data_IF_959432349123
#
_entry.id   IF_959432349123
#
_cell.length_a   1.000
_cell.length_b   1.000
_cell.length_c   1.000
_cell.angle_alpha   90.00
_cell.angle_beta   90.00
_cell.angle_gamma   90.00
#
_symmetry.space_group_name_H-M   'P 1'
#
loop_
_entity.id
_entity.type
_entity.pdbx_description
1 polymer ?
#
# COMPACT_ATOMS: atom_id res chain seq x y z
N UNK A 1 -5.38 6.17 -5.08
CA UNK A 1 -4.99 5.16 -4.06
C UNK A 1 -4.68 4.10 -4.89
N UNK A 2 -3.84 3.14 -5.02
CA UNK A 2 -3.60 1.77 -6.08
C UNK A 2 -4.12 0.49 -5.43
N UNK A 3 -4.69 -0.36 -5.72
CA UNK A 3 -4.98 -1.50 -5.31
C UNK A 3 -4.20 -2.44 -5.81
N UNK A 4 -3.77 -2.53 -7.32
CA UNK A 4 -2.68 -3.50 -7.37
C UNK A 4 -3.24 -4.17 -8.52
N UNK A 5 -4.53 -4.18 -8.05
CA UNK A 5 -5.53 -4.80 -8.89
C UNK A 5 -5.91 -4.13 -10.61
N UNK A 6 -5.43 -4.46 -11.40
CA UNK A 6 -5.85 -3.70 -12.74
C UNK A 6 -7.53 -3.70 -13.18
N UNK A 7 -8.56 -4.39 -13.12
CA UNK A 7 -9.50 -4.55 -13.05
C UNK A 7 -10.18 -3.40 -12.19
N UNK A 8 -10.12 -3.40 -11.23
CA UNK A 8 -10.17 -2.15 -10.06
C UNK A 8 -9.51 -1.04 -10.62
N UNK A 9 -8.74 -0.54 -10.23
CA UNK A 9 -7.72 0.01 -10.63
C UNK A 9 -8.38 1.02 -12.50
N UNK A 10 -8.84 -0.11 -12.85
CA UNK A 10 -9.20 0.51 -14.43
C UNK A 10 -10.42 0.90 -14.01
N UNK A 11 -11.59 0.43 -13.44
CA UNK A 11 -12.71 0.43 -13.89
C UNK A 11 -13.88 1.18 -12.25
N UNK A 12 -13.11 1.47 -11.52
CA UNK A 12 -13.33 2.02 -10.07
C UNK A 12 -11.93 2.34 -9.48
N UNK A 13 -11.73 3.60 -10.13
CA UNK A 13 -10.04 4.22 -9.57
C UNK A 13 -10.70 4.76 -8.08
N UNK A 14 -9.95 4.36 -7.32
CA UNK A 14 -10.21 4.46 -5.64
C UNK A 14 -9.60 5.99 -5.41
N UNK A 15 -10.22 7.17 -4.93
CA UNK A 15 -9.36 8.69 -4.48
C UNK A 15 -8.52 8.19 -2.60
N UNK A 16 -7.41 9.24 -2.74
CA UNK A 16 -7.51 9.13 -1.32
C UNK A 16 -8.71 9.89 -0.13
N UNK A 17 -9.23 9.71 1.02
CA UNK A 17 -10.28 10.34 1.63
C UNK A 17 -11.91 9.46 0.92
N UNK A 18 -11.80 8.49 -0.07
CA UNK A 18 -13.25 8.00 -0.45
C UNK A 18 -13.15 6.49 0.38
N UNK A 19 -14.40 5.87 0.35
CA UNK A 19 -14.95 5.28 1.29
C UNK A 19 -15.83 4.17 0.27
N UNK A 20 -14.42 3.08 0.31
CA UNK A 20 -15.56 2.23 -1.03
C UNK A 20 -15.94 0.75 -0.24
N UNK A 21 -17.21 0.10 -0.80
CA UNK A 21 -17.66 -1.21 -0.39
C UNK A 21 -17.45 -2.14 -0.98
N UNK A 22 -17.03 -3.19 -0.46
CA UNK A 22 -16.03 -4.61 -1.09
C UNK A 22 -17.51 -5.74 -0.42
N UNK A 23 -18.24 -6.17 -1.74
CA UNK A 23 -19.65 -7.14 -1.24
C UNK A 23 -19.33 -8.07 -1.86
N UNK A 24 -19.97 -8.96 -1.67
CA UNK A 24 -19.98 -10.66 -2.57
C UNK A 24 -19.93 -11.68 -1.40
N UNK A 25 -20.31 -13.29 -2.12
CA UNK A 25 -20.63 -14.27 -1.20
C UNK A 25 -19.30 -15.20 -0.17
N UNK A 26 -19.94 -15.94 -0.23
CA UNK A 26 -18.71 -16.24 1.36
C UNK A 26 -17.43 -17.07 0.10
N UNK A 27 -16.32 -16.61 0.55
CA UNK A 27 -15.11 -17.44 -0.20
C UNK A 27 -14.92 -16.65 -1.63
N UNK A 28 -15.67 -16.05 -1.66
CA UNK A 28 -15.21 -14.58 -3.21
C UNK A 28 -13.61 -14.07 -3.36
N UNK A 29 -12.73 -14.22 -2.42
CA UNK A 29 -11.67 -13.15 -2.52
C UNK A 29 -11.58 -11.95 -1.76
N UNK A 30 -13.01 -11.70 -1.29
CA UNK A 30 -12.90 -10.22 -0.46
C UNK A 30 -11.59 -9.46 0.46
N UNK A 31 -11.20 -10.85 1.30
CA UNK A 31 -9.91 -10.59 1.88
C UNK A 31 -9.07 -10.22 0.97
N UNK A 32 -8.69 -11.38 0.28
CA UNK A 32 -7.18 -11.22 -0.81
C UNK A 32 -7.49 -9.81 -1.48
N UNK A 33 -8.58 -8.99 -2.22
CA UNK A 33 -8.70 -8.02 -2.52
C UNK A 33 -8.13 -6.61 -1.50
N UNK A 34 -8.38 -6.96 0.14
CA UNK A 34 -7.83 -5.57 0.97
C UNK A 34 -6.30 -6.16 1.09
N UNK A 35 -5.83 -7.51 1.35
CA UNK A 35 -4.82 -7.79 1.62
C UNK A 35 -3.85 -7.59 0.26
N UNK A 36 -3.82 -7.86 -0.91
CA UNK A 36 -3.41 -7.54 -2.26
C UNK A 36 -3.27 -5.62 -2.28
N UNK A 37 -4.18 -4.83 -1.66
CA UNK A 37 -4.31 -3.11 -1.68
C UNK A 37 -3.06 -2.92 -0.56
N UNK A 38 -2.91 -3.77 1.02
CA UNK A 38 -1.69 -3.21 1.85
C UNK A 38 -0.70 -3.59 0.83
N UNK A 39 -0.62 -4.98 0.42
CA UNK A 39 0.72 -4.94 -0.03
C UNK A 39 1.41 -4.53 -1.29
N UNK A 40 0.57 -3.85 -2.03
CA UNK A 40 0.76 -3.21 -3.21
C UNK A 40 1.20 -1.86 -2.90
N UNK A 41 0.84 -1.24 -1.51
CA UNK A 41 0.91 0.00 -1.18
C UNK A 41 3.09 0.12 -0.49
N UNK A 42 3.34 -0.89 -0.37
CA UNK A 42 4.44 -1.29 -0.05
C UNK A 42 5.46 -0.70 -0.80
N UNK A 43 5.10 -1.55 -2.51
CA UNK A 43 5.73 -1.08 -3.52
C UNK A 43 5.67 -0.01 -3.93
N UNK A 44 4.47 0.84 -4.19
CA UNK A 44 4.77 2.39 -4.03
C UNK A 44 5.75 3.13 -3.60
N UNK A 45 5.80 2.45 -2.19
CA UNK A 45 6.74 3.76 -1.18
C UNK A 45 8.28 3.35 -1.40
N UNK A 46 8.76 1.86 -1.66
CA UNK A 46 9.99 1.38 -1.90
C UNK A 46 10.16 2.10 -3.30
N UNK A 47 9.55 2.25 -3.95
CA UNK A 47 9.55 2.57 -5.41
C UNK A 47 10.21 4.16 -5.44
N UNK A 48 9.26 4.93 -4.76
CA UNK A 48 9.33 6.45 -4.81
C UNK A 48 11.10 6.86 -4.11
N UNK A 49 11.36 5.72 -2.77
CA UNK A 49 12.68 6.12 -2.55
C UNK A 49 13.58 5.63 -3.13
N UNK A 50 13.70 4.58 -4.06
CA UNK A 50 14.56 4.33 -5.04
C UNK A 50 14.95 5.23 -6.09
N UNK A 51 13.68 5.89 -6.67
CA UNK A 51 13.59 7.26 -7.87
C UNK A 51 14.29 8.49 -7.29
N UNK A 52 14.28 8.44 -5.76
CA UNK A 52 14.89 9.37 -5.19
C UNK A 52 16.70 9.27 -5.17
N UNK A 53 17.05 8.28 -4.73
CA UNK A 53 18.70 7.71 -4.93
C UNK A 53 18.81 8.23 -5.85
N UNK A 54 18.01 7.65 -7.02
CA UNK A 54 18.44 7.68 -8.25
C UNK A 54 18.91 8.95 -8.92
N UNK A 55 17.64 10.08 -8.68
CA UNK A 55 17.97 11.17 -9.26
C UNK A 55 19.30 11.98 -8.29
N UNK A 56 19.55 11.63 -7.07
CA UNK A 56 20.22 12.07 -6.42
C UNK A 56 22.05 11.79 -7.06
N UNK A 57 22.10 10.83 -7.83
CA UNK A 57 23.35 10.01 -8.34
C UNK A 57 23.47 10.60 -9.86
N UNK A 58 22.69 11.60 -10.49
CA UNK A 58 22.89 11.33 -11.69
C UNK A 58 22.32 13.03 -11.98
N UNK A 59 21.96 14.45 -10.90
CA UNK A 59 21.25 15.08 -11.64
C UNK A 59 22.17 16.39 -10.50
N UNK A 60 21.80 17.94 -11.07
CA UNK A 60 22.35 18.75 -9.90
C UNK A 60 22.05 18.93 -8.34
N UNK A 61 22.78 18.62 -7.82
CA UNK A 61 23.30 19.05 -6.16
C UNK A 61 21.66 20.05 -5.66
N UNK A 62 21.30 21.16 -6.42
CA UNK A 62 20.76 21.76 -5.73
C UNK A 62 19.48 21.94 -5.97
N UNK A 63 19.11 20.52 -7.09
CA UNK A 63 17.38 20.35 -7.21
C UNK A 63 17.25 18.82 -6.05
N UNK A 64 18.15 18.08 -5.90
CA UNK A 64 18.26 17.20 -5.05
C UNK A 64 17.45 17.98 -3.66
N UNK A 65 17.90 18.74 -2.89
CA UNK A 65 18.18 20.16 -1.81
C UNK A 65 15.90 20.12 -1.11
N UNK A 66 15.81 20.36 -2.65
CA UNK A 66 13.98 20.86 -3.03
C UNK A 66 13.45 19.07 -2.52
N UNK A 67 13.58 18.20 -3.27
CA UNK A 67 12.91 16.93 -3.49
C UNK A 67 12.75 16.60 -2.47
N UNK A 68 14.39 16.40 -1.60
CA UNK A 68 14.31 15.97 -0.57
C UNK A 68 13.18 16.13 1.18
N UNK A 69 13.02 17.96 1.04
CA UNK A 69 12.29 18.39 1.94
C UNK A 69 11.09 17.86 1.34
N UNK A 70 10.74 17.50 -0.02
CA UNK A 70 9.07 17.22 -0.55
C UNK A 70 9.12 15.89 0.01
N UNK A 71 10.19 15.09 0.05
CA UNK A 71 10.00 13.44 0.21
C UNK A 71 10.05 12.91 1.73
N UNK A 72 10.40 13.99 2.38
CA UNK A 72 10.12 13.99 4.21
C UNK A 72 8.63 14.13 4.78
N UNK A 73 8.11 14.72 3.62
CA UNK A 73 6.46 14.45 3.76
C UNK A 73 6.07 13.66 4.32
N UNK A 74 5.52 13.24 5.49
CA UNK A 74 4.88 11.86 6.00
C UNK A 74 3.47 12.14 6.08
N UNK A 75 2.77 13.33 5.20
CA UNK A 75 1.73 13.45 4.70
C UNK A 75 0.90 12.50 3.88
N UNK A 76 2.15 12.38 2.76
CA UNK A 76 2.02 11.15 2.23
C UNK A 76 2.33 9.46 1.83
N UNK A 77 2.91 8.97 3.26
CA UNK A 77 2.70 7.78 3.48
C UNK A 77 1.10 7.38 4.09
N UNK A 78 0.80 6.28 3.34
CA UNK A 78 -0.29 5.81 3.59
C UNK A 78 -0.25 4.35 4.87
N UNK A 79 -0.88 4.91 6.12
CA UNK A 79 -0.77 3.44 6.66
C UNK A 79 -2.05 2.48 6.49
N UNK A 80 -1.71 1.22 6.50
CA UNK A 80 -2.78 0.30 6.83
C UNK A 80 -3.35 -0.64 7.72
N UNK A 81 -4.35 0.27 8.24
CA UNK A 81 -5.16 -0.58 9.17
C UNK A 81 -5.88 -1.97 8.63
N UNK A 82 -5.92 -2.66 9.30
CA UNK A 82 -7.17 -4.07 9.18
C UNK A 82 -7.84 -4.07 10.09
N UNK A 83 -9.01 -4.48 10.43
CA UNK A 83 -9.36 -4.78 11.57
C UNK A 83 -10.34 -6.58 11.32
N UNK A 84 -10.01 -7.06 12.09
CA UNK A 84 -10.90 -8.75 12.00
C UNK A 84 -11.54 -8.92 13.01
N UNK A 85 -12.98 -8.65 12.40
CA UNK A 85 -14.22 -8.65 13.01
C UNK A 85 -14.79 -10.30 12.78
N UNK A 86 -14.97 -11.39 14.03
CA UNK A 86 -15.75 -12.31 13.28
C UNK A 86 -15.08 -13.51 12.83
N UNK A 87 -13.78 -13.00 12.67
CA UNK A 87 -12.98 -13.80 11.55
C UNK A 87 -12.18 -15.12 12.23
N UNK A 88 -11.93 -16.40 12.19
CA UNK A 88 -11.26 -17.56 12.32
C UNK A 88 -9.70 -16.53 12.82
N UNK A 89 -9.16 -17.25 14.10
CA UNK A 89 -7.78 -16.66 14.47
C UNK A 89 -7.06 -17.57 13.42
N UNK A 90 -7.34 -19.11 12.68
CA UNK A 90 -6.47 -19.26 12.15
C UNK A 90 -6.02 -18.53 10.93
N UNK A 91 -7.26 -17.87 10.13
CA UNK A 91 -7.13 -17.10 9.09
C UNK A 91 -6.72 -15.71 9.31
N UNK A 92 -6.74 -15.10 10.38
CA UNK A 92 -5.56 -13.84 10.78
C UNK A 92 -4.59 -14.32 11.08
N UNK A 93 -3.85 -15.39 11.63
CA UNK A 93 -2.77 -15.85 12.01
C UNK A 93 -2.12 -16.25 10.09
N UNK A 94 -2.46 -16.54 9.35
CA UNK A 94 -2.42 -16.17 7.86
C UNK A 94 -1.65 -15.44 7.29
N UNK A 95 -2.93 -14.54 7.85
CA UNK A 95 -2.86 -13.22 6.86
C UNK A 95 -1.65 -12.03 7.49
N UNK A 96 -1.27 -12.12 8.85
CA UNK A 96 -0.55 -11.71 9.47
C UNK A 96 1.20 -12.46 8.61
N UNK A 97 0.98 -13.62 8.77
CA UNK A 97 2.23 -14.29 8.35
C UNK A 97 2.80 -14.14 6.97
N UNK A 98 1.59 -13.72 5.77
CA UNK A 98 1.37 -12.96 4.98
C UNK A 98 2.06 -11.80 4.42
N UNK A 99 1.58 -10.53 5.72
CA UNK A 99 2.53 -9.28 5.79
C UNK A 99 4.07 -9.19 6.18
N UNK A 100 3.80 -10.51 7.46
CA UNK A 100 5.42 -10.32 7.52
C UNK A 100 6.70 -11.32 6.86
N UNK A 101 5.73 -12.19 5.64
CA UNK A 101 6.62 -12.22 4.41
C UNK A 101 6.93 -11.23 3.87
N UNK A 102 6.34 -10.48 3.61
CA UNK A 102 5.92 -9.52 2.25
C UNK A 102 7.09 -8.34 3.10
N UNK A 103 7.09 -8.31 4.59
CA UNK A 103 8.09 -7.05 5.22
C UNK A 103 6.99 -6.15 5.48
N UNK A 104 5.50 -6.09 5.01
CA UNK A 104 4.83 -5.05 4.99
C UNK A 104 4.02 -4.44 6.37
N UNK A 105 4.39 -5.27 7.73
CA UNK A 105 4.19 -4.89 9.16
C UNK A 105 4.42 -3.50 9.11
N UNK A 106 5.46 -2.92 8.51
CA UNK A 106 6.73 -1.39 8.66
C UNK A 106 5.21 -0.48 8.43
N UNK A 107 4.59 -0.64 7.78
CA UNK A 107 3.14 0.46 7.10
C UNK A 107 1.87 0.00 7.29
N UNK A 108 1.63 -1.44 8.36
CA UNK A 108 -0.07 -1.50 8.45
C UNK A 108 -0.20 -2.18 10.20
#
# INVERSE_FOLDING_TARGET
MQTGLKAVDALVPIGRGQRELIIGDRQTGKTAVALDTILNQKVSMENSRKKIKWTAKYSLPWLFEQKFHEANNEKLKLFCIYVAVGQKRSTVAQFVKTLEENDALKYS
#
